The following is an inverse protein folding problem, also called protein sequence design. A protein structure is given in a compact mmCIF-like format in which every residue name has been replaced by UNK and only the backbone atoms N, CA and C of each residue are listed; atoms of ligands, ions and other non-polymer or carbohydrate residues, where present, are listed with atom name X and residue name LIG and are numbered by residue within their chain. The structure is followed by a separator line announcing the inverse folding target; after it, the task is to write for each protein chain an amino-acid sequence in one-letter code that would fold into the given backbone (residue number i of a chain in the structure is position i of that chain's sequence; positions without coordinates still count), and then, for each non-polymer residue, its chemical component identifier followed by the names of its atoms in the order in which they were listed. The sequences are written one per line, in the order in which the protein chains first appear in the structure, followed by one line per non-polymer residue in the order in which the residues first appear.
data_IF_483458700975
#
_entry.id   IF_483458700975
#
_cell.length_a   1.000
_cell.length_b   1.000
_cell.length_c   1.000
_cell.angle_alpha   90.00
_cell.angle_beta   90.00
_cell.angle_gamma   90.00
#
_symmetry.space_group_name_H-M   'P 1'
#
loop_
_entity.id
_entity.type
_entity.pdbx_description
1 polymer ?
#
# COMPACT_ATOMS: atom_id res chain seq x y z
N UNK A 1 -5.34 -6.06 -24.75
CA UNK A 1 -5.72 -5.55 -23.53
C UNK A 1 -5.10 -4.40 -22.83
N UNK A 2 -6.05 -3.11 -22.25
CA UNK A 2 -5.98 -2.20 -21.24
C UNK A 2 -5.36 -2.99 -19.70
N UNK A 3 -4.47 -2.22 -19.58
CA UNK A 3 -3.37 -2.08 -18.13
C UNK A 3 -4.17 -1.06 -17.10
N UNK A 4 -5.13 -1.22 -16.23
CA UNK A 4 -5.15 -0.14 -15.50
C UNK A 4 -4.32 0.00 -14.39
N UNK A 5 -4.03 1.38 -14.15
CA UNK A 5 -3.19 1.86 -12.92
C UNK A 5 -4.17 2.58 -11.87
N UNK A 6 -4.22 2.22 -11.03
CA UNK A 6 -4.70 3.42 -9.66
C UNK A 6 -4.04 3.14 -8.04
N UNK A 7 -3.99 4.55 -7.70
CA UNK A 7 -3.20 5.11 -6.13
C UNK A 7 -3.94 5.51 -6.00
N UNK A 8 -3.97 4.96 -4.06
CA UNK A 8 -4.45 5.57 -3.28
C UNK A 8 -3.61 6.74 -2.69
N UNK A 9 -4.05 7.83 -2.24
CA UNK A 9 -3.08 8.93 -1.58
C UNK A 9 -3.08 8.74 -0.24
N UNK A 10 -2.51 7.89 0.19
CA UNK A 10 -2.48 7.41 1.26
C UNK A 10 -1.92 8.69 2.53
N UNK A 11 -1.75 9.78 2.19
CA UNK A 11 -1.33 11.47 3.00
C UNK A 11 -2.41 12.12 2.87
N UNK A 12 -3.84 11.78 2.34
CA UNK A 12 -4.85 12.46 1.90
C UNK A 12 -4.95 14.10 1.50
N UNK A 13 -3.70 14.91 0.90
CA UNK A 13 -3.32 15.84 0.45
C UNK A 13 -2.27 16.40 1.23
N UNK A 14 -1.53 15.71 2.15
CA UNK A 14 -0.76 15.79 3.49
C UNK A 14 0.88 15.56 2.92
N UNK A 15 1.34 15.41 2.05
CA UNK A 15 2.26 15.40 1.60
C UNK A 15 3.85 16.06 2.74
N UNK A 16 4.75 15.36 2.74
CA UNK A 16 5.87 15.33 3.88
C UNK A 16 6.25 16.60 3.29
N UNK A 17 6.43 17.09 2.19
CA UNK A 17 7.38 17.97 1.29
C UNK A 17 6.31 19.36 1.84
N UNK A 18 5.07 19.06 1.95
CA UNK A 18 4.59 20.43 2.66
C UNK A 18 5.34 20.69 3.54
N UNK A 19 5.80 20.20 4.63
CA UNK A 19 6.32 20.85 5.78
C UNK A 19 7.71 20.89 5.94
N UNK A 20 8.31 21.31 4.53
CA UNK A 20 9.91 22.11 4.75
C UNK A 20 10.24 23.41 5.49
N UNK A 21 10.70 23.07 6.27
CA UNK A 21 11.03 24.56 6.89
C UNK A 21 10.13 25.09 7.81
N UNK A 22 9.02 24.11 8.28
CA UNK A 22 8.15 24.52 9.10
C UNK A 22 8.24 24.12 10.79
N UNK A 23 8.60 25.28 11.57
CA UNK A 23 9.27 25.80 12.40
C UNK A 23 8.07 24.43 13.48
N UNK A 24 9.01 23.51 14.00
CA UNK A 24 8.28 22.66 15.86
C UNK A 24 7.34 21.41 14.68
N UNK A 25 7.43 21.45 13.25
CA UNK A 25 6.85 20.15 13.08
C UNK A 25 7.48 18.57 13.06
N UNK A 26 7.05 17.65 13.50
CA UNK A 26 7.45 16.31 14.11
C UNK A 26 7.48 15.19 13.24
N UNK A 27 8.42 14.86 12.28
CA UNK A 27 7.62 13.97 10.77
C UNK A 27 7.85 12.61 11.63
N UNK A 28 7.78 11.62 13.28
CA UNK A 28 7.56 11.02 13.41
C UNK A 28 6.04 11.02 13.79
N UNK A 29 6.23 11.77 14.07
CA UNK A 29 4.12 12.33 14.71
C UNK A 29 3.62 12.13 13.28
N UNK A 30 3.96 12.65 12.29
CA UNK A 30 3.29 12.51 10.89
C UNK A 30 3.03 11.39 10.65
N UNK A 31 4.44 11.09 10.37
CA UNK A 31 4.61 9.37 9.91
C UNK A 31 3.62 8.36 10.71
N UNK A 32 3.66 8.87 12.39
CA UNK A 32 2.32 7.69 13.13
C UNK A 32 0.83 7.98 12.27
N UNK A 33 0.57 9.34 12.19
CA UNK A 33 -0.58 9.69 12.14
C UNK A 33 -0.77 9.44 10.36
N UNK A 34 -0.20 9.06 9.12
CA UNK A 34 0.25 8.64 8.14
C UNK A 34 -0.47 7.02 7.95
N UNK A 35 0.61 6.66 9.11
CA UNK A 35 0.42 4.85 9.16
C UNK A 35 -1.29 4.44 9.51
N UNK A 36 -1.47 5.39 10.21
CA UNK A 36 -2.85 4.69 11.29
C UNK A 36 -3.84 5.16 10.01
N UNK A 37 -3.84 6.42 9.08
CA UNK A 37 -4.90 6.97 7.77
C UNK A 37 -4.68 5.46 6.77
N UNK A 38 -3.62 5.14 6.36
CA UNK A 38 -3.03 4.17 5.59
C UNK A 38 -3.87 2.85 5.95
N UNK A 39 -3.96 2.50 7.27
CA UNK A 39 -4.25 1.32 7.82
C UNK A 39 -5.94 1.30 7.83
N UNK A 40 -6.41 2.52 8.17
CA UNK A 40 -8.12 3.02 8.10
C UNK A 40 -8.34 2.42 7.05
N UNK A 41 -7.83 3.30 5.79
CA UNK A 41 -8.35 3.83 4.57
C UNK A 41 -7.70 2.43 3.30
N UNK A 42 -7.12 1.61 3.67
CA UNK A 42 -6.73 1.07 2.33
C UNK A 42 -7.51 -0.51 2.13
N UNK A 43 -8.19 -0.82 3.06
CA UNK A 43 -9.06 -2.08 3.30
C UNK A 43 -10.51 -1.56 2.09
N UNK A 44 -10.77 -0.60 2.66
CA UNK A 44 -12.16 0.50 2.28
C UNK A 44 -11.97 0.31 1.01
N UNK A 45 -10.84 1.23 0.51
CA UNK A 45 -10.24 1.58 -0.99
C UNK A 45 -9.90 0.35 -2.03
N UNK A 46 -9.42 -0.84 -1.31
CA UNK A 46 -8.90 -1.81 -2.14
C UNK A 46 -10.92 -2.40 -2.39
N UNK A 47 -11.31 -2.15 -1.16
CA UNK A 47 -13.09 -2.70 -1.40
C UNK A 47 -13.87 -1.98 -2.37
N UNK A 48 -13.79 -0.73 -2.21
CA UNK A 48 -14.10 0.19 -3.54
C UNK A 48 -14.37 -0.03 -4.64
N UNK A 49 -12.21 -0.85 -5.12
CA UNK A 49 -11.89 -0.42 -6.38
C UNK A 49 -12.16 -1.68 -6.58
N UNK A 50 -12.86 -3.15 -6.37
CA UNK A 50 -12.96 -4.41 -6.52
C UNK A 50 -14.47 -4.31 -7.17
N UNK A 51 -14.94 -3.47 -6.16
CA UNK A 51 -16.93 -3.31 -6.34
C UNK A 51 -17.05 -2.41 -7.98
N UNK A 52 -15.90 -1.85 -8.40
CA UNK A 52 -16.09 -0.79 -9.51
C UNK A 52 -15.71 -1.56 -10.85
N UNK A 53 -14.53 -2.43 -10.65
CA UNK A 53 -13.88 -3.28 -11.43
C UNK A 53 -13.89 -4.51 -11.68
N UNK A 54 -15.38 -5.17 -11.12
CA UNK A 54 -15.31 -6.98 -10.99
C UNK A 54 -14.30 -6.95 -9.89
N UNK A 55 -15.40 -8.39 -9.62
CA UNK A 55 -14.44 -9.43 -8.64
C UNK A 55 -13.41 -10.46 -9.28
N UNK A 56 -13.82 -10.15 -10.49
CA UNK A 56 -13.46 -11.21 -10.98
C UNK A 56 -11.93 -10.86 -11.91
N UNK A 57 -11.73 -9.91 -11.66
CA UNK A 57 -10.73 -9.23 -12.19
C UNK A 57 -8.96 -9.39 -11.46
N UNK A 58 -8.24 -9.70 -12.46
CA UNK A 58 -6.88 -10.25 -11.60
C UNK A 58 -5.88 -8.74 -11.32
N UNK A 59 -6.10 -8.59 -9.96
CA UNK A 59 -5.67 -7.57 -9.47
C UNK A 59 -4.33 -7.63 -9.00
N UNK A 60 -2.70 -6.94 -9.24
CA UNK A 60 -1.81 -6.74 -8.81
C UNK A 60 -1.59 -5.59 -7.75
N UNK A 61 -0.85 -5.91 -6.72
CA UNK A 61 -0.37 -4.37 -5.90
C UNK A 61 1.18 -4.05 -5.86
N UNK A 62 1.56 -2.98 -5.91
CA UNK A 62 2.77 -2.39 -6.29
C UNK A 62 2.51 -1.13 -5.19
N UNK A 63 4.02 -1.41 -4.41
CA UNK A 63 4.24 -0.37 -3.11
C UNK A 63 6.14 0.30 -3.69
N UNK A 64 5.75 1.74 -3.12
CA UNK A 64 7.25 1.94 -3.02
C UNK A 64 7.20 3.00 -2.30
N UNK A 65 8.56 3.24 -1.10
CA UNK A 65 8.61 3.79 -0.15
C UNK A 65 7.77 3.32 1.23
N UNK A 66 6.77 4.18 1.90
CA UNK A 66 5.84 4.43 2.33
C UNK A 66 4.73 3.21 2.11
N UNK A 67 4.56 2.58 1.03
CA UNK A 67 3.81 2.19 0.21
C UNK A 67 4.13 0.54 0.22
N UNK A 68 5.70 0.46 0.39
CA UNK A 68 5.68 -1.09 0.16
C UNK A 68 5.19 -2.17 1.44
N UNK A 69 5.14 -1.96 2.69
CA UNK A 69 4.65 -2.64 3.26
C UNK A 69 3.02 -3.05 2.98
N UNK A 70 2.90 -2.15 2.52
CA UNK A 70 1.11 -2.63 1.61
C UNK A 70 0.92 -3.02 0.88
N UNK A 71 1.95 -3.41 -0.29
CA UNK A 71 1.96 -3.69 -1.34
C UNK A 71 2.41 -5.56 -0.79
N UNK A 72 3.01 -5.76 -0.02
CA UNK A 72 3.79 -6.57 0.85
C UNK A 72 2.56 -7.21 1.63
N UNK A 73 1.80 -6.83 2.34
CA UNK A 73 0.24 -7.26 3.22
C UNK A 73 -0.62 -7.37 1.75
N UNK A 74 -0.64 -6.70 0.80
CA UNK A 74 -1.81 -7.86 -0.40
C UNK A 74 -1.48 -8.56 -0.72
N UNK A 75 0.06 -9.18 -1.05
CA UNK A 75 0.71 -10.00 -1.51
C UNK A 75 0.43 -11.46 -0.12
N UNK A 76 0.14 -10.81 0.99
CA UNK A 76 -0.56 -12.11 1.54
C UNK A 76 -1.79 -12.52 2.00
N UNK A 77 -2.74 -11.70 1.12
CA UNK A 77 -4.28 -11.66 0.85
C UNK A 77 -4.57 -12.23 -0.18
N UNK A 78 -5.66 -12.92 -0.36
CA UNK A 78 -6.05 -13.09 -1.53
C UNK A 78 -6.50 -12.64 -2.27
N UNK A 79 -7.00 -11.14 -1.98
CA UNK A 79 -7.37 -9.87 -3.31
C UNK A 79 -6.19 -9.76 -4.49
N UNK A 80 -5.29 -10.47 -4.36
CA UNK A 80 -3.85 -10.07 -5.39
C UNK A 80 -3.36 -11.27 -6.03
N UNK A 81 -3.07 -11.28 -7.47
CA UNK A 81 -2.62 -12.45 -7.83
C UNK A 81 -1.22 -12.26 -7.94
N UNK A 82 -0.51 -10.83 -7.76
CA UNK A 82 0.99 -11.00 -7.26
C UNK A 82 1.04 -9.56 -6.73
N UNK A 83 2.67 -9.36 -6.05
CA UNK A 83 2.73 -8.22 -4.87
C UNK A 83 4.43 -8.07 -5.67
N UNK A 84 4.44 -6.81 -5.92
CA UNK A 84 5.79 -6.00 -6.10
C UNK A 84 6.11 -4.73 -5.10
N UNK A 85 7.19 -4.53 -4.43
CA UNK A 85 7.75 -3.41 -3.86
C UNK A 85 9.16 -3.11 -4.69
N UNK A 86 9.50 -1.56 -4.37
CA UNK A 86 10.53 -0.88 -4.54
C UNK A 86 11.43 -0.13 -3.72
N UNK A 87 12.60 0.17 -3.29
CA UNK A 87 13.28 0.94 -2.13
C UNK A 87 12.23 1.27 -0.82
N UNK A 88 11.42 0.02 -0.22
CA UNK A 88 10.18 -0.18 0.53
C UNK A 88 11.12 0.67 2.11
N UNK A 89 10.13 1.19 2.49
CA UNK A 89 10.75 1.44 3.99
C UNK A 89 9.79 0.23 4.56
N UNK A 90 10.45 0.06 6.28
CA UNK A 90 9.65 -0.51 7.58
C UNK A 90 9.43 -2.51 7.33
N UNK A 91 10.21 -2.45 6.17
CA UNK A 91 10.15 -4.40 6.04
C UNK A 91 10.73 -4.81 6.90
N UNK A 92 10.02 -6.17 7.64
CA UNK A 92 10.63 -6.84 8.52
C UNK A 92 10.67 -7.95 8.03
N UNK A 93 11.23 -9.09 7.89
CA UNK A 93 11.27 -10.68 7.67
C UNK A 93 10.02 -11.33 7.92
N UNK A 94 9.11 -10.92 9.11
CA UNK A 94 7.75 -10.91 9.05
C UNK A 94 6.81 -10.76 7.68
N UNK A 95 6.65 -9.89 6.95
CA UNK A 95 5.87 -9.37 5.59
C UNK A 95 6.91 -10.63 4.93
N UNK A 96 7.89 -11.21 4.59
CA UNK A 96 8.10 -12.12 3.74
C UNK A 96 7.54 -13.45 4.57
N UNK A 97 7.67 -13.82 5.64
CA UNK A 97 6.79 -15.00 5.77
C UNK A 97 5.33 -14.87 5.90
N UNK A 98 5.21 -14.01 5.91
CA UNK A 98 3.52 -14.04 5.73
C UNK A 98 2.75 -13.82 4.10
N UNK A 99 4.18 -14.31 3.26
CA UNK A 99 3.28 -14.28 1.66
C UNK A 99 2.48 -15.46 1.48
N UNK A 100 1.97 -15.47 0.46
CA UNK A 100 1.35 -16.88 0.07
C UNK A 100 2.13 -17.54 -0.78
N UNK A 101 2.65 -18.54 -0.45
CA UNK A 101 3.60 -20.20 -1.39
C UNK A 101 2.22 -19.61 -2.71
N UNK A 102 3.18 -19.40 -3.60
CA UNK A 102 2.80 -19.23 -5.07
C UNK A 102 2.49 -20.96 -5.74
N UNK A 103 1.46 -21.51 -5.64
CA UNK A 103 1.49 -22.66 -6.01
C UNK A 103 2.58 -22.68 -7.21
N UNK A 104 3.18 -23.89 -7.55
CA UNK A 104 4.05 -23.98 -8.91
C UNK A 104 3.54 -24.16 -9.90
N UNK A 105 3.79 -22.71 -10.82
CA UNK A 105 2.95 -22.87 -12.26
C UNK A 105 3.42 -24.39 -13.00
#
# INVERSE_FOLDING_TARGET
MVRLSIGIDYFFGDPIQAHDGEVGWNQATWFQKSRQQAADALPKWIAAVRGQYGSDAKYSTAGYCFGGIYAMQGGASDDFVAAAFAHPADLTESHFNQLKSMNPI
#
